data_IF_487731263898
#
_entry.id   IF_487731263898
#
_cell.length_a   1.000
_cell.length_b   1.000
_cell.length_c   1.000
_cell.angle_alpha   90.00
_cell.angle_beta   90.00
_cell.angle_gamma   90.00
#
_symmetry.space_group_name_H-M   'P 1'
#
loop_
_entity.id
_entity.type
_entity.pdbx_description
1 polymer ?
#
# COMPACT_ATOMS: atom_id res chain seq x y z
N UNK A 1 73.29 5.07 38.24
CA UNK A 1 74.36 6.06 38.19
C UNK A 1 73.84 6.82 36.97
N UNK A 2 74.14 8.24 36.93
CA UNK A 2 73.57 9.30 36.30
C UNK A 2 72.32 9.66 35.51
N UNK A 3 72.06 11.01 36.24
CA UNK A 3 70.98 11.97 36.35
C UNK A 3 71.60 12.62 34.63
N UNK A 4 69.97 12.92 34.41
CA UNK A 4 70.30 14.50 33.43
C UNK A 4 68.81 14.82 33.06
N UNK A 5 67.84 15.25 33.80
CA UNK A 5 67.85 16.91 33.74
C UNK A 5 67.72 17.73 32.20
N UNK A 6 66.52 18.37 32.44
CA UNK A 6 66.02 19.32 31.34
C UNK A 6 65.78 19.30 30.31
N UNK A 7 64.36 19.53 29.03
CA UNK A 7 64.43 21.09 29.31
C UNK A 7 62.61 21.03 29.10
N UNK A 8 61.84 21.57 29.20
CA UNK A 8 60.96 22.13 28.92
C UNK A 8 60.12 22.82 27.64
N UNK A 9 59.93 22.08 26.55
CA UNK A 9 59.44 23.77 25.28
C UNK A 9 58.08 23.06 25.00
N UNK A 10 57.21 23.86 25.44
CA UNK A 10 56.10 24.16 24.69
C UNK A 10 56.06 24.61 23.55
N UNK A 11 55.90 24.05 22.30
CA UNK A 11 56.10 24.72 21.80
C UNK A 11 54.50 24.27 20.81
N UNK A 12 53.86 25.58 21.09
CA UNK A 12 52.21 25.76 20.56
C UNK A 12 52.57 26.07 19.14
N UNK A 13 52.38 24.86 18.43
CA UNK A 13 51.59 25.32 16.92
C UNK A 13 50.46 25.36 16.80
N UNK A 14 49.82 26.97 16.23
CA UNK A 14 48.60 27.19 16.08
C UNK A 14 48.26 26.07 14.56
N UNK A 15 47.37 25.43 14.68
CA UNK A 15 47.11 25.37 12.96
C UNK A 15 45.79 25.83 13.10
N UNK A 16 45.86 27.11 12.59
CA UNK A 16 44.27 27.49 11.94
C UNK A 16 43.45 26.62 11.33
N UNK A 17 42.44 26.58 12.22
CA UNK A 17 41.48 25.40 11.94
C UNK A 17 40.81 26.57 10.60
N UNK A 18 41.34 26.05 8.82
CA UNK A 18 40.06 26.02 7.94
C UNK A 18 39.22 25.59 8.30
N UNK A 19 37.56 26.05 8.51
CA UNK A 19 36.91 25.76 8.94
C UNK A 19 36.01 25.23 7.41
N UNK A 20 36.68 23.79 7.16
CA UNK A 20 36.13 23.06 5.86
C UNK A 20 34.81 22.29 6.71
N UNK A 21 33.64 22.73 6.10
CA UNK A 21 32.12 22.27 6.83
C UNK A 21 32.52 20.18 6.46
N UNK A 22 32.66 19.89 7.58
CA UNK A 22 32.48 18.28 7.34
C UNK A 22 30.99 18.26 6.30
N UNK A 23 31.18 17.34 5.74
CA UNK A 23 29.60 16.84 4.82
C UNK A 23 29.10 15.98 6.14
N UNK A 24 28.01 16.81 6.98
CA UNK A 24 27.12 16.18 7.74
C UNK A 24 26.70 15.12 6.79
N UNK A 25 26.93 13.50 7.29
CA UNK A 25 26.28 12.48 7.13
C UNK A 25 24.70 12.49 7.49
N UNK A 26 24.41 13.24 6.42
CA UNK A 26 22.33 13.07 6.41
C UNK A 26 22.33 11.69 6.74
N UNK A 27 22.04 10.77 7.68
CA UNK A 27 21.77 9.93 8.09
C UNK A 27 20.11 10.18 7.45
N UNK A 28 20.12 9.92 6.32
CA UNK A 28 18.92 9.46 6.06
C UNK A 28 17.88 8.08 6.52
N UNK A 29 17.66 9.04 7.61
CA UNK A 29 15.90 7.87 8.02
C UNK A 29 15.53 7.76 6.86
N UNK A 30 16.03 5.88 6.76
CA UNK A 30 15.55 4.97 6.19
C UNK A 30 14.43 4.59 6.95
N UNK A 31 12.96 5.28 5.92
CA UNK A 31 11.75 4.44 6.25
C UNK A 31 11.62 3.19 6.26
N UNK A 32 11.52 2.63 6.87
CA UNK A 32 11.22 0.85 6.96
C UNK A 32 10.90 0.65 5.78
N UNK A 33 11.35 -0.41 4.85
CA UNK A 33 10.55 -0.39 3.46
C UNK A 33 10.14 -1.55 3.80
N UNK A 34 8.86 -1.24 3.19
CA UNK A 34 7.32 -2.11 3.59
C UNK A 34 7.49 -3.02 2.81
N UNK A 35 7.55 -4.18 3.76
CA UNK A 35 8.10 -5.94 3.85
C UNK A 35 6.75 -6.40 2.55
N UNK A 36 7.05 -7.25 1.63
CA UNK A 36 5.75 -7.36 0.79
C UNK A 36 4.77 -8.66 1.69
N UNK A 37 5.31 -9.09 2.69
CA UNK A 37 4.50 -9.78 4.02
C UNK A 37 3.53 -8.86 4.62
N UNK A 38 4.20 -7.75 4.99
CA UNK A 38 3.98 -6.43 5.65
C UNK A 38 2.34 -6.59 4.73
N UNK A 39 2.11 -5.97 3.73
CA UNK A 39 1.42 -5.67 3.01
C UNK A 39 0.06 -6.73 2.51
N UNK A 40 0.90 -8.05 2.58
CA UNK A 40 -0.02 -9.36 2.63
C UNK A 40 -0.81 -9.11 3.87
N UNK A 41 -0.24 -8.93 5.01
CA UNK A 41 -1.26 -8.37 6.49
C UNK A 41 -1.43 -7.43 6.42
N UNK A 42 -1.86 -6.37 5.97
CA UNK A 42 -2.64 -4.94 5.97
C UNK A 42 -3.54 -5.42 4.95
N UNK A 43 -3.35 -5.78 3.86
CA UNK A 43 -4.68 -6.24 3.04
C UNK A 43 -5.73 -7.75 3.78
N UNK A 44 -5.06 -7.94 4.20
CA UNK A 44 -5.98 -9.11 5.07
C UNK A 44 -6.50 -8.79 6.23
N UNK A 45 -6.08 -7.30 6.75
CA UNK A 45 -6.66 -7.22 8.30
C UNK A 45 -7.63 -5.90 7.50
N UNK A 46 -7.16 -5.70 6.33
CA UNK A 46 -8.36 -4.51 5.92
C UNK A 46 -9.59 -5.73 5.14
N UNK A 47 -9.43 -6.27 4.46
CA UNK A 47 -10.80 -7.03 4.06
C UNK A 47 -11.83 -8.00 4.99
N UNK A 48 -10.50 -7.96 6.57
CA UNK A 48 -11.11 -9.00 7.13
C UNK A 48 -12.29 -8.01 8.37
N UNK A 49 -12.35 -6.56 7.97
CA UNK A 49 -13.10 -5.86 8.28
C UNK A 49 -13.61 -5.46 7.56
N UNK A 50 -13.59 -5.64 5.92
CA UNK A 50 -15.02 -5.38 5.04
C UNK A 50 -15.92 -6.62 5.35
N UNK A 51 -15.60 -7.78 5.55
CA UNK A 51 -15.93 -9.03 6.09
C UNK A 51 -17.00 -8.90 7.03
N UNK A 52 -16.57 -8.34 8.04
CA UNK A 52 -17.37 -7.88 9.65
C UNK A 52 -18.35 -7.14 9.36
N UNK A 53 -18.29 -6.07 8.81
CA UNK A 53 -19.14 -5.17 8.33
C UNK A 53 -19.91 -5.85 7.52
N UNK A 54 -19.93 -6.22 6.66
CA UNK A 54 -20.90 -7.03 5.91
C UNK A 54 -21.48 -7.88 6.70
N UNK A 55 -20.98 -8.76 7.03
CA UNK A 55 -21.68 -9.59 8.02
C UNK A 55 -22.61 -8.94 9.17
N UNK A 56 -22.26 -7.65 9.74
CA UNK A 56 -23.22 -6.57 10.26
C UNK A 56 -24.27 -6.37 9.83
N UNK A 57 -24.17 -6.37 8.36
CA UNK A 57 -25.30 -5.57 7.71
C UNK A 57 -25.31 -3.77 8.28
N UNK A 58 -23.52 -3.52 8.60
CA UNK A 58 -23.05 -1.70 7.97
C UNK A 58 -23.79 -1.31 7.75
N UNK A 59 -23.79 -0.01 7.53
CA UNK A 59 -24.42 0.62 6.62
C UNK A 59 -23.95 1.10 5.25
N UNK A 60 -24.13 1.91 4.05
CA UNK A 60 -24.14 1.82 3.10
C UNK A 60 -22.11 2.74 2.84
N UNK A 61 -22.32 3.98 3.80
CA UNK A 61 -21.26 4.71 4.09
C UNK A 61 -19.89 3.88 4.77
N UNK A 62 -20.51 3.50 5.81
CA UNK A 62 -19.01 2.58 6.53
C UNK A 62 -18.74 0.87 5.59
N UNK A 63 -19.56 0.93 4.66
CA UNK A 63 -19.09 0.04 3.65
C UNK A 63 -18.35 0.46 2.71
N UNK A 64 -18.68 1.79 2.18
CA UNK A 64 -17.95 2.27 0.97
C UNK A 64 -16.11 2.53 1.61
N UNK A 65 -16.34 3.58 2.99
CA UNK A 65 -15.39 4.51 3.69
C UNK A 65 -13.96 2.68 3.85
N UNK A 66 -14.59 2.17 4.69
CA UNK A 66 -13.93 0.01 4.65
C UNK A 66 -13.38 -0.50 2.96
N UNK A 67 -13.54 -0.11 2.26
CA UNK A 67 -13.76 -0.47 0.67
C UNK A 67 -12.65 0.04 0.61
N UNK A 68 -13.06 1.89 0.13
CA UNK A 68 -12.44 2.40 -0.18
C UNK A 68 -10.73 2.57 0.43
N UNK A 69 -10.30 2.33 1.89
CA UNK A 69 -9.38 2.37 2.71
C UNK A 69 -8.62 0.79 2.19
N UNK A 70 -9.27 -0.38 1.92
CA UNK A 70 -8.65 -1.64 1.40
C UNK A 70 -8.14 -1.25 0.17
N UNK A 71 -8.90 -0.14 -0.84
CA UNK A 71 -8.84 0.00 -2.56
C UNK A 71 -7.22 0.26 -2.33
N UNK A 72 -7.14 1.66 -1.78
CA UNK A 72 -6.47 2.71 -1.51
C UNK A 72 -4.74 2.36 -0.89
N UNK A 73 -4.85 1.69 0.08
CA UNK A 73 -4.05 0.98 0.41
C UNK A 73 -3.46 -0.20 0.21
N UNK A 74 -4.20 -1.21 -0.64
CA UNK A 74 -3.17 -2.19 -1.94
C UNK A 74 -2.45 -1.87 -2.87
N UNK A 75 -2.15 0.04 -3.24
CA UNK A 75 -1.72 0.10 -4.11
C UNK A 75 0.12 -0.43 -3.78
N UNK A 76 0.97 -0.42 -2.66
CA UNK A 76 1.83 -0.54 -2.39
C UNK A 76 1.56 -2.28 -2.84
N UNK A 77 0.65 -3.26 -2.12
CA UNK A 77 1.10 -4.69 -2.48
C UNK A 77 1.33 -5.16 -3.92
N UNK A 78 0.26 -4.18 -5.18
CA UNK A 78 0.51 -4.57 -6.62
C UNK A 78 2.31 -4.05 -6.89
N UNK A 79 2.42 -3.14 -5.94
CA UNK A 79 3.93 -2.54 -6.94
C UNK A 79 4.85 -3.56 -6.32
N UNK A 80 5.04 -4.29 -5.32
CA UNK A 80 5.89 -5.14 -4.75
C UNK A 80 5.32 -6.32 -5.02
N UNK A 81 4.74 -6.70 -5.68
CA UNK A 81 4.09 -8.14 -6.43
C UNK A 81 4.79 -8.32 -7.79
N UNK A 82 4.98 -7.46 -8.06
CA UNK A 82 5.59 -7.08 -9.45
C UNK A 82 6.81 -7.65 -9.40
N UNK A 83 7.89 -7.76 -8.34
CA UNK A 83 9.26 -8.10 -8.31
C UNK A 83 9.25 -9.86 -8.08
N UNK A 84 8.33 -10.42 -7.56
CA UNK A 84 8.13 -11.86 -7.33
C UNK A 84 6.74 -12.21 -8.05
N UNK A 85 6.27 -11.58 -9.20
CA UNK A 85 5.43 -11.90 -10.32
C UNK A 85 5.78 -11.45 -11.73
N UNK A 86 6.81 -11.92 -12.18
CA UNK A 86 7.15 -10.73 -13.72
C UNK A 86 6.22 -11.01 -15.08
N UNK A 87 5.54 -12.23 -14.58
CA UNK A 87 4.62 -12.83 -15.20
C UNK A 87 3.02 -11.84 -15.06
N UNK A 88 3.28 -11.54 -14.71
CA UNK A 88 1.98 -10.30 -14.41
C UNK A 88 2.38 -9.23 -14.23
N UNK A 89 3.56 -8.14 -14.56
CA UNK A 89 4.13 -7.46 -14.51
C UNK A 89 2.71 -6.26 -14.92
N UNK A 90 2.22 -6.58 -16.22
CA UNK A 90 1.27 -5.76 -16.83
C UNK A 90 -0.05 -5.32 -16.07
N UNK A 91 -0.71 -6.28 -15.40
CA UNK A 91 -1.58 -6.52 -14.81
C UNK A 91 -1.52 -5.73 -13.70
N UNK A 92 0.05 -6.00 -12.61
CA UNK A 92 0.14 -5.30 -11.64
C UNK A 92 0.10 -3.67 -11.58
N UNK A 93 0.55 -3.55 -12.80
CA UNK A 93 0.84 -1.92 -13.32
C UNK A 93 -0.59 -1.32 -13.68
N UNK A 94 -1.39 -1.86 -14.06
CA UNK A 94 -2.96 -1.45 -14.29
C UNK A 94 -3.40 -1.96 -13.14
N UNK A 95 -3.66 -2.43 -12.02
CA UNK A 95 -3.87 -2.59 -10.51
C UNK A 95 -3.62 -1.20 -9.52
N UNK A 96 -2.44 -1.17 -9.90
CA UNK A 96 -1.90 -0.60 -8.91
C UNK A 96 -2.45 1.29 -9.35
N UNK A 97 -2.08 1.27 -10.96
CA UNK A 97 -3.03 2.49 -11.81
C UNK A 97 -4.16 2.82 -10.67
N UNK A 98 -5.30 1.52 -10.88
CA UNK A 98 -6.62 1.76 -10.84
C UNK A 98 -6.85 1.69 -8.69
N UNK A 99 -6.01 1.76 -8.45
CA UNK A 99 -5.46 2.40 -7.00
C UNK A 99 -5.42 3.89 -6.69
N UNK A 100 -4.79 4.48 -7.48
CA UNK A 100 -4.18 6.03 -7.25
C UNK A 100 -5.87 6.43 -7.95
N UNK A 101 -6.05 7.44 -6.83
CA UNK A 101 -7.26 8.27 -6.89
C UNK A 101 -6.92 9.71 -7.35
N UNK A 102 -7.78 9.63 -8.75
CA UNK A 102 -7.63 11.22 -9.28
C UNK A 102 -8.55 12.29 -8.02
N UNK A 103 -7.66 13.27 -7.38
CA UNK A 103 -8.96 14.47 -7.10
C UNK A 103 -8.93 15.45 -8.01
N UNK A 104 -10.00 15.88 -8.20
CA UNK A 104 -10.27 16.74 -9.00
C UNK A 104 -10.03 18.18 -8.35
N UNK A 105 -8.64 18.84 -8.82
CA UNK A 105 -8.50 20.07 -8.71
C UNK A 105 -9.36 21.09 -9.03
N UNK A 106 -10.06 21.23 -8.03
CA UNK A 106 -11.13 22.45 -7.79
C UNK A 106 -10.40 23.27 -7.50
N UNK A 107 -10.72 24.70 -8.53
CA UNK A 107 -10.50 26.09 -7.87
C UNK A 107 -11.96 27.18 -8.07
N UNK A 108 -12.56 26.00 -7.59
CA UNK A 108 -13.69 26.81 -7.12
C UNK A 108 -14.29 26.47 -5.55
N UNK A 109 -14.78 27.51 -5.03
CA UNK A 109 -15.21 27.41 -3.46
C UNK A 109 -15.60 26.99 -2.97
N UNK A 110 -16.86 27.17 -3.62
CA UNK A 110 -18.47 26.83 -3.36
C UNK A 110 -19.42 25.11 -3.12
N UNK A 111 -18.00 24.09 -3.54
CA UNK A 111 -18.23 23.09 -3.02
C UNK A 111 -17.37 21.82 -3.34
N UNK A 112 -16.70 22.08 -2.10
CA UNK A 112 -15.72 20.79 -1.88
C UNK A 112 -16.10 19.68 -1.44
N UNK A 113 -16.91 18.88 -2.08
CA UNK A 113 -17.16 17.39 -1.92
C UNK A 113 -15.95 16.88 -2.74
N UNK A 114 -14.67 16.94 -1.89
CA UNK A 114 -13.68 16.09 -2.29
C UNK A 114 -14.08 14.85 -3.08
N UNK A 115 -15.02 14.32 -3.73
CA UNK A 115 -15.70 13.09 -4.59
C UNK A 115 -14.73 12.62 -5.42
N UNK A 116 -13.86 11.91 -4.20
CA UNK A 116 -13.34 10.65 -4.78
C UNK A 116 -13.84 9.75 -6.13
N UNK A 117 -12.89 10.08 -7.35
CA UNK A 117 -13.45 9.37 -8.51
C UNK A 117 -12.84 8.39 -8.22
N UNK A 118 -13.44 6.99 -8.58
CA UNK A 118 -13.14 5.71 -8.62
C UNK A 118 -13.65 4.81 -9.75
N UNK A 119 -12.65 4.56 -10.57
CA UNK A 119 -12.51 3.50 -11.87
C UNK A 119 -13.22 2.37 -11.05
N UNK A 120 -14.41 1.71 -11.61
CA UNK A 120 -15.06 1.05 -10.62
C UNK A 120 -14.75 -0.43 -11.55
N UNK A 121 -14.85 0.14 -12.91
CA UNK A 121 -14.51 -0.73 -14.36
C UNK A 121 -12.77 -1.08 -14.82
N UNK A 122 -12.10 -1.20 -14.25
CA UNK A 122 -10.55 -0.48 -14.86
C UNK A 122 -10.16 -1.39 -15.91
N UNK A 123 -9.83 -0.92 -16.88
CA UNK A 123 -9.35 -1.82 -18.15
C UNK A 123 -8.06 -2.50 -17.96
N UNK A 124 -8.18 -3.74 -17.40
CA UNK A 124 -7.83 -5.04 -17.01
C UNK A 124 -6.78 -5.88 -18.05
N UNK A 125 -5.46 -5.62 -18.74
CA UNK A 125 -5.03 -6.82 -19.58
C UNK A 125 -5.84 -7.94 -19.18
N UNK A 126 -5.87 -9.05 -20.10
CA UNK A 126 -6.22 -10.74 -20.12
C UNK A 126 -4.75 -10.91 -19.08
N UNK A 127 -5.23 -12.05 -18.30
CA UNK A 127 -4.17 -12.50 -17.14
C UNK A 127 -3.43 -13.58 -18.12
N UNK A 128 -1.70 -13.61 -18.07
CA UNK A 128 -0.92 -14.35 -18.57
C UNK A 128 -0.70 -16.03 -17.71
N UNK A 129 -1.10 -15.62 -16.40
CA UNK A 129 -1.19 -16.88 -15.39
C UNK A 129 -2.18 -16.66 -14.10
N UNK A 130 -2.64 -17.70 -13.69
CA UNK A 130 -2.91 -18.10 -12.56
C UNK A 130 -2.81 -16.93 -11.09
N UNK A 131 -1.77 -16.98 -11.64
CA UNK A 131 -1.35 -15.39 -10.28
C UNK A 131 -1.75 -14.50 -10.68
N UNK A 132 -1.81 -14.28 -11.95
CA UNK A 132 -2.10 -13.02 -12.15
C UNK A 132 -4.02 -12.64 -12.34
N UNK A 133 -4.51 -13.72 -12.46
CA UNK A 133 -6.47 -14.02 -12.04
C UNK A 133 -5.87 -13.46 -10.79
N UNK A 134 -5.02 -14.31 -9.43
CA UNK A 134 -5.71 -14.30 -7.95
C UNK A 134 -5.18 -12.86 -8.24
N UNK A 135 -4.42 -12.21 -8.56
CA UNK A 135 -4.02 -10.76 -8.53
C UNK A 135 -4.83 -9.37 -8.61
N UNK A 136 -5.60 -9.62 -9.89
CA UNK A 136 -6.77 -9.32 -10.13
C UNK A 136 -7.98 -9.25 -9.32
N UNK A 137 -8.23 -10.15 -9.05
CA UNK A 137 -9.22 -10.48 -7.74
C UNK A 137 -9.04 -9.77 -6.56
N UNK A 138 -7.97 -9.17 -5.72
CA UNK A 138 -7.52 -8.58 -5.18
C UNK A 138 -7.80 -7.07 -5.31
N UNK A 139 -8.18 -6.65 -6.61
CA UNK A 139 -8.72 -5.42 -6.41
C UNK A 139 -10.33 -5.45 -6.93
N UNK A 140 -10.51 -6.40 -8.07
CA UNK A 140 -12.21 -6.50 -8.89
C UNK A 140 -13.23 -7.21 -7.40
N UNK A 141 -12.53 -7.65 -6.38
CA UNK A 141 -13.56 -7.63 -5.30
C UNK A 141 -14.08 -6.95 -4.27
N UNK A 142 -12.95 -5.64 -3.74
CA UNK A 142 -13.26 -4.86 -3.02
C UNK A 142 -14.30 -4.15 -4.09
N UNK A 143 -14.01 -3.94 -5.57
CA UNK A 143 -14.30 -2.84 -6.02
C UNK A 143 -16.34 -3.10 -6.48
N UNK A 144 -15.95 -4.10 -6.52
CA UNK A 144 -17.58 -5.18 -7.02
C UNK A 144 -18.46 -4.31 -5.16
N UNK A 145 -17.64 -4.26 -4.19
CA UNK A 145 -18.39 -4.47 -2.65
C UNK A 145 -18.58 -2.62 -2.72
N UNK A 146 -17.52 -1.53 -3.07
CA UNK A 146 -17.59 -0.32 -3.17
C UNK A 146 -18.71 -0.26 -4.19
N UNK A 147 -18.92 -0.70 -5.11
CA UNK A 147 -19.69 0.04 -6.13
C UNK A 147 -21.45 -0.96 -5.69
N UNK A 148 -21.78 -2.09 -4.96
CA UNK A 148 -22.67 -2.55 -4.01
C UNK A 148 -23.17 -1.77 -3.22
N UNK A 149 -22.12 -1.17 -2.79
CA UNK A 149 -22.45 0.44 -1.06
C UNK A 149 -22.50 1.35 -1.39
N UNK A 150 -22.64 1.95 -2.44
CA UNK A 150 -23.76 2.95 -3.90
C UNK A 150 -25.06 3.04 -3.95
N UNK A 151 -25.34 1.73 -3.52
CA UNK A 151 -26.73 1.71 -3.87
C UNK A 151 -27.29 2.28 -2.75
N UNK A 152 -28.46 3.05 -2.56
CA UNK A 152 -29.40 3.21 -1.40
C UNK A 152 -29.77 1.90 -0.68
N UNK A 153 -30.51 1.19 -1.27
CA UNK A 153 -30.85 -0.23 -0.38
C UNK A 153 -30.94 -1.04 -0.59
N UNK A 154 -29.61 -1.90 0.00
CA UNK A 154 -29.33 -3.19 0.11
C UNK A 154 -29.99 -4.12 0.64
N UNK A 155 -30.55 -5.01 0.18
CA UNK A 155 -31.31 -6.49 0.31
C UNK A 155 -29.90 -7.08 1.26
N UNK A 156 -30.92 -8.40 1.86
CA UNK A 156 -30.17 -8.99 3.01
C UNK A 156 -29.15 -10.08 1.75
N UNK A 157 -29.25 -10.52 0.43
CA UNK A 157 -28.45 -11.09 -0.88
C UNK A 157 -27.74 -10.70 -0.79
N UNK A 158 -27.44 -8.80 -1.01
CA UNK A 158 -26.50 -8.25 -1.67
C UNK A 158 -25.28 -8.12 -0.48
N UNK A 159 -25.46 -8.01 0.61
CA UNK A 159 -24.74 -8.07 2.07
C UNK A 159 -23.76 -9.48 1.65
N UNK A 160 -24.91 -10.62 1.97
CA UNK A 160 -24.01 -12.05 1.23
C UNK A 160 -23.38 -12.30 0.37
N UNK A 161 -23.52 -11.59 -0.63
CA UNK A 161 -23.29 -11.94 -2.32
C UNK A 161 -21.66 -11.01 -2.14
N UNK A 162 -21.69 -9.87 -1.31
CA UNK A 162 -20.40 -8.85 -1.20
C UNK A 162 -19.84 -9.70 -0.35
N UNK A 163 -20.03 -10.16 0.86
CA UNK A 163 -19.01 -10.97 1.31
C UNK A 163 -18.63 -11.97 1.23
N UNK A 164 -19.14 -12.64 0.51
CA UNK A 164 -18.50 -13.76 -0.62
C UNK A 164 -17.48 -13.47 -1.39
N UNK A 165 -17.53 -12.44 -1.99
CA UNK A 165 -16.15 -11.77 -2.70
C UNK A 165 -15.08 -11.59 -2.19
N UNK A 166 -15.38 -11.08 -0.72
CA UNK A 166 -14.16 -10.62 0.44
C UNK A 166 -13.70 -12.10 0.34
N UNK A 167 -14.17 -12.65 0.64
CA UNK A 167 -13.67 -14.58 1.28
C UNK A 167 -12.92 -14.74 0.16
N UNK A 168 -13.60 -14.62 -0.81
CA UNK A 168 -12.74 -15.34 -2.02
C UNK A 168 -11.53 -14.14 -2.21
N UNK A 169 -11.21 -13.13 -2.02
CA UNK A 169 -9.86 -11.70 -1.96
C UNK A 169 -9.19 -12.20 -0.70
N UNK A 170 -9.32 -13.12 0.26
CA UNK A 170 -8.81 -13.57 1.38
C UNK A 170 -8.41 -14.90 0.76
N UNK A 171 -8.91 -15.68 0.03
CA UNK A 171 -8.59 -17.05 -0.74
C UNK A 171 -7.29 -16.71 -1.45
N UNK A 172 -7.61 -15.41 -2.43
CA UNK A 172 -6.87 -15.53 -3.57
C UNK A 172 -5.53 -14.79 -2.85
N UNK A 173 -5.59 -13.75 -2.26
CA UNK A 173 -4.27 -13.55 -1.17
C UNK A 173 -3.01 -14.34 -0.46
N UNK A 174 -4.15 -15.54 -0.04
CA UNK A 174 -3.48 -16.63 0.54
C UNK A 174 -2.84 -17.38 -0.47
N UNK A 175 -3.28 -17.36 -1.38
CA UNK A 175 -2.81 -18.50 -2.81
C UNK A 175 -1.28 -17.44 -3.30
N UNK A 176 -1.30 -16.46 -3.23
CA UNK A 176 -0.49 -15.07 -3.67
C UNK A 176 0.86 -15.40 -2.78
N UNK A 177 0.58 -15.30 -0.97
CA UNK A 177 1.54 -15.58 0.14
C UNK A 177 2.04 -16.74 -0.55
N UNK A 178 1.41 -18.37 -0.97
CA UNK A 178 2.31 -19.28 -0.90
C UNK A 178 2.84 -19.42 -2.33
N UNK A 179 2.33 -18.51 -3.67
CA UNK A 179 3.19 -18.49 -4.59
C UNK A 179 4.01 -17.55 -4.43
N UNK A 180 4.75 -16.70 -4.26
CA UNK A 180 5.60 -15.94 -3.57
C UNK A 180 6.96 -16.02 -2.48
N UNK A 181 5.94 -17.02 -1.62
CA UNK A 181 6.82 -17.49 -0.36
C UNK A 181 8.03 -18.72 -1.32
N UNK A 182 7.82 -19.29 -2.48
CA UNK A 182 8.66 -20.29 -2.93
C UNK A 182 9.44 -19.59 -4.20
N UNK A 183 10.75 -20.18 -3.31
CA UNK A 183 12.16 -19.66 -4.08
C UNK A 183 12.32 -20.39 -5.24
#
# INVERSE_FOLDING_TARGET
MKHLMFSVFILLMLSACDDKPEPKQTEVQQIPEVTLQQQFDNYQGLAWQVVEALQNQSTTQQLQDLTLKLITSSTGLFLNLKAQLPECEASLHALADATEFQQPQSNDTDALKNEIIINLEPNLPEFAAASCYHAQQLLLNPLAVYSLAQQADLAQSDYQNAKLKMIDSFARIKQLELITAIE
#
